data_IF_311134859263
#
_entry.id   IF_311134859263
#
_cell.length_a   1.000
_cell.length_b   1.000
_cell.length_c   1.000
_cell.angle_alpha   90.00
_cell.angle_beta   90.00
_cell.angle_gamma   90.00
#
_symmetry.space_group_name_H-M   'P 1'
#
loop_
_entity.id
_entity.type
_entity.pdbx_description
1 polymer ?
#
# COMPACT_ATOMS: atom_id res chain seq x y z
N UNK A 1 -21.68 41.19 -5.52
CA UNK A 1 -21.90 39.82 -4.72
C UNK A 1 -21.24 38.60 -5.85
N UNK A 2 -21.33 39.32 -7.08
CA UNK A 2 -20.66 37.84 -8.52
C UNK A 2 -18.67 37.75 -7.35
N UNK A 3 -18.43 38.90 -7.28
CA UNK A 3 -16.69 38.96 -7.43
C UNK A 3 -16.49 37.92 -5.89
N UNK A 4 -17.64 37.98 -4.46
CA UNK A 4 -17.57 37.35 -3.80
C UNK A 4 -17.10 35.60 -3.70
N UNK A 5 -18.54 35.51 -4.94
CA UNK A 5 -18.63 33.98 -4.98
C UNK A 5 -17.87 33.80 -5.92
N UNK A 6 -16.88 34.57 -6.69
CA UNK A 6 -16.31 33.67 -7.64
C UNK A 6 -15.04 33.39 -6.64
N UNK A 7 -14.63 34.12 -5.70
CA UNK A 7 -13.56 33.80 -4.80
C UNK A 7 -13.67 32.67 -3.75
N UNK A 8 -14.93 32.78 -3.39
CA UNK A 8 -15.34 31.45 -2.26
C UNK A 8 -15.21 30.39 -3.17
N UNK A 9 -15.48 30.31 -4.64
CA UNK A 9 -15.16 28.75 -5.42
C UNK A 9 -13.86 28.80 -5.64
N UNK A 10 -12.88 29.72 -5.95
CA UNK A 10 -11.29 28.93 -6.13
C UNK A 10 -10.65 28.87 -4.94
N UNK A 11 -10.85 29.44 -3.95
CA UNK A 11 -10.79 28.92 -2.19
C UNK A 11 -11.32 27.26 -2.09
N UNK A 12 -12.12 26.64 -2.46
CA UNK A 12 -12.55 25.49 -2.27
C UNK A 12 -11.86 24.32 -3.46
N UNK A 13 -10.76 24.98 -4.56
CA UNK A 13 -10.34 24.29 -5.09
C UNK A 13 -8.78 23.82 -4.93
N UNK A 14 -8.40 24.29 -4.21
CA UNK A 14 -6.89 24.43 -3.93
C UNK A 14 -6.98 23.26 -2.38
N UNK A 15 -6.98 22.25 -2.87
CA UNK A 15 -6.45 21.16 -1.98
C UNK A 15 -4.86 21.32 -1.82
N UNK A 16 -4.19 21.67 -0.54
CA UNK A 16 -2.78 21.34 -0.09
C UNK A 16 -2.61 19.92 -0.50
N UNK A 17 -1.61 19.64 -1.29
CA UNK A 17 -1.14 18.38 -1.29
C UNK A 17 -0.22 18.20 0.04
N UNK A 18 -0.86 17.50 1.24
CA UNK A 18 -0.17 17.39 2.10
C UNK A 18 0.76 15.90 1.83
N UNK A 19 2.16 16.31 1.81
CA UNK A 19 3.20 15.17 1.76
C UNK A 19 3.02 14.91 3.03
N UNK A 20 2.39 13.62 3.59
CA UNK A 20 2.56 12.69 4.73
C UNK A 20 4.02 11.72 4.86
N UNK A 21 5.10 12.74 4.19
CA UNK A 21 6.23 11.16 4.24
C UNK A 21 6.73 11.27 6.00
N UNK A 22 6.60 9.93 6.26
CA UNK A 22 7.85 9.82 7.28
C UNK A 22 8.58 10.75 7.05
N UNK A 23 9.54 11.48 7.89
CA UNK A 23 11.01 11.83 8.41
C UNK A 23 12.11 10.78 8.07
N UNK A 24 12.85 11.55 6.86
CA UNK A 24 14.02 10.29 6.18
C UNK A 24 14.66 10.37 7.53
N UNK A 25 14.46 10.19 8.29
CA UNK A 25 15.60 10.58 9.32
C UNK A 25 15.23 9.35 10.71
N UNK A 26 15.93 8.98 11.83
CA UNK A 26 15.82 7.97 13.20
C UNK A 26 16.49 8.40 14.12
N UNK A 27 16.11 8.56 15.33
CA UNK A 27 16.47 9.41 16.79
C UNK A 27 17.29 8.17 17.25
N UNK A 28 18.52 8.44 17.47
CA UNK A 28 19.81 7.87 18.32
C UNK A 28 20.04 7.95 19.92
N UNK A 29 20.27 7.70 20.81
CA UNK A 29 21.15 8.11 21.89
C UNK A 29 22.07 6.92 22.24
N UNK A 30 23.35 7.20 23.03
CA UNK A 30 24.68 6.33 23.31
C UNK A 30 25.20 7.11 24.08
N UNK A 31 25.48 6.24 25.21
CA UNK A 31 26.32 6.52 26.41
C UNK A 31 27.86 6.38 25.99
N UNK A 32 28.76 7.37 25.55
CA UNK A 32 30.37 6.87 25.16
C UNK A 32 31.04 7.00 26.55
N UNK A 33 31.62 5.95 26.63
CA UNK A 33 32.40 5.33 27.13
C UNK A 33 34.04 5.55 26.58
N UNK A 34 35.06 5.82 27.17
CA UNK A 34 36.51 5.63 27.42
C UNK A 34 36.89 4.23 26.97
N UNK A 35 37.89 3.85 26.38
CA UNK A 35 38.74 2.42 26.73
C UNK A 35 38.71 1.55 28.24
N UNK A 36 39.01 2.83 28.60
CA UNK A 36 39.28 1.97 30.06
C UNK A 36 38.06 2.53 31.01
N UNK A 37 36.76 1.91 30.32
CA UNK A 37 35.40 2.25 30.53
C UNK A 37 34.81 3.65 31.51
N UNK A 38 35.70 4.68 31.70
CA UNK A 38 35.53 5.89 32.13
C UNK A 38 34.45 6.62 31.10
N UNK A 39 33.49 7.82 31.43
CA UNK A 39 32.63 8.26 30.89
C UNK A 39 33.53 9.76 30.04
N UNK A 40 33.12 9.39 28.89
CA UNK A 40 33.70 10.76 28.47
C UNK A 40 32.18 11.93 28.30
N UNK A 41 32.63 12.62 29.34
CA UNK A 41 31.31 13.89 29.59
C UNK A 41 32.14 15.12 29.32
N UNK A 42 31.15 16.33 28.52
CA UNK A 42 31.46 17.17 28.58
C UNK A 42 32.15 17.92 27.44
N UNK A 43 32.41 16.80 26.61
CA UNK A 43 33.55 16.68 25.37
C UNK A 43 32.78 16.43 24.01
N UNK A 44 33.93 17.22 23.24
CA UNK A 44 33.45 17.07 21.80
C UNK A 44 33.93 15.25 21.39
N UNK A 45 33.18 14.79 20.62
CA UNK A 45 33.53 13.85 19.98
C UNK A 45 32.99 13.33 18.56
N UNK A 46 33.44 12.82 17.67
CA UNK A 46 33.31 12.42 16.31
C UNK A 46 32.26 10.77 16.52
N UNK A 47 31.13 10.62 15.38
CA UNK A 47 31.04 9.55 15.19
C UNK A 47 30.70 9.11 14.03
N UNK A 48 30.75 8.14 13.61
CA UNK A 48 30.45 7.25 12.01
C UNK A 48 29.49 6.33 12.58
N UNK A 49 28.49 6.44 11.86
CA UNK A 49 27.00 5.77 11.63
C UNK A 49 27.48 4.51 10.44
N UNK A 50 27.34 3.56 10.54
CA UNK A 50 27.43 2.57 9.28
C UNK A 50 26.68 1.80 9.20
N UNK A 51 25.59 1.78 8.52
CA UNK A 51 23.91 0.62 7.93
C UNK A 51 24.36 -0.80 7.43
N UNK A 52 24.62 -1.65 8.29
CA UNK A 52 24.61 -3.17 7.37
C UNK A 52 23.31 -3.99 7.08
N UNK A 53 23.53 -4.11 6.05
CA UNK A 53 22.05 -5.04 5.29
C UNK A 53 22.90 -6.66 6.06
N UNK A 54 21.49 -7.35 6.02
CA UNK A 54 21.96 -8.72 6.12
C UNK A 54 22.25 -9.44 7.67
N UNK A 55 23.68 -8.81 7.61
CA UNK A 55 24.09 -9.37 8.92
C UNK A 55 25.19 -8.31 10.20
N UNK A 56 25.66 -8.17 11.29
CA UNK A 56 26.69 -7.30 11.56
C UNK A 56 27.73 -6.94 11.17
N UNK A 57 28.34 -7.82 9.54
CA UNK A 57 29.34 -7.29 9.16
C UNK A 57 28.95 -7.49 7.73
N UNK A 58 27.88 -7.45 7.35
CA UNK A 58 27.10 -7.18 6.09
C UNK A 58 27.15 -6.48 4.92
N UNK A 59 26.79 -5.75 4.06
CA UNK A 59 26.83 -4.93 3.00
C UNK A 59 26.42 -4.01 3.63
N UNK A 60 27.83 -2.63 3.72
CA UNK A 60 27.37 -1.46 3.99
C UNK A 60 26.84 -0.48 3.06
N UNK A 61 25.22 -0.46 3.14
CA UNK A 61 24.39 0.30 2.30
C UNK A 61 24.11 2.14 2.64
N UNK A 62 24.48 2.36 3.64
CA UNK A 62 24.74 3.45 4.01
C UNK A 62 25.65 4.07 4.98
N UNK A 63 26.29 5.11 4.90
CA UNK A 63 27.32 6.13 5.90
C UNK A 63 27.09 7.12 5.98
N UNK A 64 27.04 7.53 7.17
CA UNK A 64 27.54 9.06 7.80
C UNK A 64 28.29 9.48 8.81
N UNK A 65 28.65 10.29 8.66
CA UNK A 65 29.22 11.20 9.95
C UNK A 65 28.60 12.02 11.27
N UNK A 66 29.17 12.33 12.07
CA UNK A 66 28.79 13.47 13.34
C UNK A 66 29.86 14.30 13.83
N UNK A 67 29.52 15.11 14.09
CA UNK A 67 30.29 16.14 15.11
C UNK A 67 29.91 16.38 17.08
N UNK A 68 29.70 16.01 17.86
CA UNK A 68 28.37 16.01 18.60
C UNK A 68 29.79 16.11 20.01
N UNK A 69 28.78 16.95 20.78
CA UNK A 69 29.02 17.06 22.49
C UNK A 69 28.55 15.89 23.34
N UNK A 70 28.83 15.34 24.12
CA UNK A 70 28.40 14.46 25.08
C UNK A 70 27.86 15.34 26.57
N UNK A 71 26.93 15.20 26.95
CA UNK A 71 26.14 15.85 28.00
C UNK A 71 26.98 15.45 29.21
N UNK A 72 26.85 15.91 30.53
CA UNK A 72 27.32 15.61 31.77
C UNK A 72 27.48 14.06 32.44
N UNK A 73 26.43 13.15 31.88
CA UNK A 73 26.13 12.16 31.74
C UNK A 73 27.08 10.91 30.60
N UNK A 74 27.75 11.38 30.11
CA UNK A 74 28.58 11.23 28.71
C UNK A 74 27.54 10.79 27.94
N UNK A 75 26.10 11.12 27.68
CA UNK A 75 24.97 10.93 26.30
C UNK A 75 25.02 11.59 25.49
N UNK A 76 25.12 10.84 24.13
CA UNK A 76 24.57 11.89 22.93
C UNK A 76 23.27 11.86 22.63
N UNK A 77 22.68 12.40 21.51
CA UNK A 77 21.60 12.21 21.06
C UNK A 77 21.49 13.06 19.38
N UNK A 78 21.36 12.29 18.66
CA UNK A 78 21.34 13.24 17.21
C UNK A 78 20.66 11.98 16.34
N UNK A 79 20.17 12.85 14.99
CA UNK A 79 19.41 12.06 13.59
C UNK A 79 20.18 11.34 13.26
N UNK A 80 20.37 9.91 12.88
CA UNK A 80 20.41 9.27 11.88
C UNK A 80 19.64 9.94 10.44
N UNK A 81 20.86 9.99 9.46
CA UNK A 81 20.14 10.00 8.06
C UNK A 81 20.49 11.99 7.54
N UNK A 82 21.10 12.46 8.86
CA UNK A 82 21.32 13.79 8.98
C UNK A 82 22.54 14.63 8.71
N UNK A 83 23.60 13.75 9.18
CA UNK A 83 25.00 13.74 9.52
C UNK A 83 25.30 13.90 7.97
N UNK A 84 27.01 13.90 7.80
CA UNK A 84 27.30 14.03 6.35
C UNK A 84 27.12 13.07 6.29
N UNK A 85 27.36 12.21 4.57
CA UNK A 85 27.22 11.07 4.08
C UNK A 85 28.17 11.03 3.28
N UNK A 86 28.95 10.08 3.26
CA UNK A 86 30.16 9.43 2.80
C UNK A 86 29.56 7.97 1.99
N UNK A 87 28.53 7.02 1.91
CA UNK A 87 28.41 6.16 1.64
C UNK A 87 26.53 6.14 1.29
N UNK A 88 26.18 6.01 0.09
CA UNK A 88 24.54 5.74 0.13
C UNK A 88 23.72 6.93 0.23
N UNK A 89 21.60 6.87 0.39
CA UNK A 89 21.28 7.60 0.45
C UNK A 89 19.84 6.96 1.50
N UNK A 90 19.68 7.83 2.36
CA UNK A 90 18.95 7.16 3.47
C UNK A 90 17.60 7.01 2.96
N UNK A 91 17.38 7.51 2.23
CA UNK A 91 16.08 7.73 1.46
C UNK A 91 15.63 6.85 0.56
N UNK A 92 16.53 6.27 -0.04
CA UNK A 92 16.73 4.85 -1.15
C UNK A 92 17.28 3.74 0.08
N UNK A 93 17.63 3.51 1.43
CA UNK A 93 17.26 2.04 1.71
C UNK A 93 16.26 1.45 1.44
N UNK A 94 16.27 0.44 0.93
CA UNK A 94 15.36 -0.85 0.92
C UNK A 94 14.86 -1.23 2.21
N UNK A 95 14.19 -0.64 3.10
CA UNK A 95 14.16 -0.83 4.49
C UNK A 95 13.38 -2.30 4.53
N UNK A 96 12.27 -2.94 3.33
CA UNK A 96 12.05 -3.78 3.41
C UNK A 96 12.39 -5.28 3.54
N UNK A 97 13.59 -5.40 2.65
CA UNK A 97 14.73 -6.35 2.74
C UNK A 97 15.75 -6.23 3.55
N UNK A 98 15.55 -6.16 5.00
CA UNK A 98 15.50 -6.17 5.88
C UNK A 98 16.24 -8.02 6.02
N UNK A 99 17.11 -7.98 7.11
CA UNK A 99 17.46 -7.12 8.78
C UNK A 99 18.53 -6.53 8.48
N UNK A 100 18.75 -5.10 9.52
CA UNK A 100 19.37 -3.71 9.06
C UNK A 100 20.20 -4.17 10.41
N UNK A 101 21.83 -3.62 10.45
CA UNK A 101 22.31 -3.44 11.64
C UNK A 101 23.40 -1.86 11.71
N UNK A 102 23.18 -1.42 12.87
CA UNK A 102 23.53 -0.17 12.97
C UNK A 102 24.89 -0.45 13.57
N UNK A 103 26.07 -0.20 12.96
CA UNK A 103 27.71 0.14 13.64
C UNK A 103 27.60 1.53 14.19
N UNK A 104 28.00 2.02 15.28
CA UNK A 104 28.37 3.16 15.70
C UNK A 104 29.89 3.14 16.02
N UNK A 105 30.48 3.80 15.50
CA UNK A 105 32.40 4.01 15.67
C UNK A 105 32.28 5.61 16.10
N UNK A 106 33.05 5.22 17.10
CA UNK A 106 33.17 6.94 17.68
C UNK A 106 34.97 7.15 18.07
N UNK A 107 35.68 8.30 17.72
CA UNK A 107 36.63 9.37 18.22
C UNK A 107 36.21 10.07 19.31
N UNK A 108 36.78 9.72 20.77
CA UNK A 108 36.27 10.66 21.70
C UNK A 108 37.16 11.79 21.70
N UNK A 109 38.19 12.28 20.77
CA UNK A 109 39.15 13.24 20.49
C UNK A 109 38.54 14.11 19.68
N UNK A 110 37.48 13.98 18.92
CA UNK A 110 36.54 14.43 18.11
C UNK A 110 37.22 14.45 16.86
N UNK A 111 38.23 13.48 16.02
CA UNK A 111 39.04 13.03 15.21
C UNK A 111 38.48 12.24 14.51
N UNK A 112 39.09 11.68 13.34
CA UNK A 112 38.83 10.32 12.83
C UNK A 112 39.28 9.26 12.86
N UNK A 113 40.12 8.92 14.24
CA UNK A 113 40.74 7.91 14.30
C UNK A 113 39.40 7.03 15.12
N UNK A 114 38.64 6.17 14.75
CA UNK A 114 37.39 5.93 15.32
C UNK A 114 37.77 4.84 16.04
N UNK A 115 37.98 4.16 17.32
CA UNK A 115 39.03 3.54 18.46
C UNK A 115 37.80 2.57 18.89
N UNK A 116 36.77 3.00 19.25
CA UNK A 116 35.51 2.48 20.17
C UNK A 116 34.13 2.00 18.97
N UNK A 117 34.15 0.80 18.81
CA UNK A 117 32.96 -0.13 17.53
C UNK A 117 31.77 -0.41 18.10
N UNK A 118 30.33 -0.42 18.19
CA UNK A 118 29.30 -1.21 18.40
C UNK A 118 27.91 -1.46 17.15
N UNK A 119 27.83 -2.95 17.02
CA UNK A 119 27.03 -3.01 16.06
C UNK A 119 25.58 -3.71 17.08
N UNK A 120 24.76 -3.05 16.55
CA UNK A 120 23.65 -3.72 17.12
C UNK A 120 22.60 -4.07 15.97
N UNK A 121 21.61 -4.82 15.82
CA UNK A 121 20.50 -5.27 15.03
C UNK A 121 19.39 -3.66 15.43
N UNK A 122 19.02 -3.53 13.93
CA UNK A 122 17.83 -2.39 14.18
C UNK A 122 16.29 -3.79 14.15
N UNK A 123 15.79 -3.35 15.60
CA UNK A 123 14.10 -4.01 15.27
C UNK A 123 13.45 -3.21 15.33
N UNK A 124 12.11 -3.71 14.95
CA UNK A 124 10.65 -3.04 14.94
C UNK A 124 10.26 -2.33 16.22
N UNK A 125 9.85 -0.92 16.25
CA UNK A 125 9.16 -0.54 17.05
C UNK A 125 7.76 -0.93 17.03
N UNK A 126 6.69 -1.04 18.38
CA UNK A 126 5.55 -1.39 18.20
C UNK A 126 4.94 -1.20 17.43
N UNK A 127 4.90 0.49 17.16
CA UNK A 127 4.21 1.40 16.07
C UNK A 127 4.58 0.66 14.46
N UNK A 128 5.22 0.51 14.27
CA UNK A 128 6.52 -0.14 12.90
C UNK A 128 5.55 -1.35 12.70
N UNK A 129 5.24 -2.18 13.82
CA UNK A 129 4.62 -3.43 13.77
C UNK A 129 3.29 -3.40 13.09
N UNK A 130 2.17 -2.12 14.14
CA UNK A 130 1.45 -2.12 13.47
C UNK A 130 1.04 -1.99 12.20
N UNK A 131 1.94 -0.73 11.80
CA UNK A 131 2.02 -0.20 10.28
C UNK A 131 2.57 -1.61 9.19
N UNK A 132 3.10 -2.31 9.04
CA UNK A 132 3.23 -3.53 8.38
C UNK A 132 1.93 -4.04 7.66
N UNK A 133 1.26 -4.15 8.95
CA UNK A 133 -0.82 -4.75 8.93
C UNK A 133 -1.57 -3.54 8.18
N UNK A 134 -1.00 -2.16 7.83
CA UNK A 134 -1.80 -1.16 7.46
C UNK A 134 -1.15 -1.46 5.99
N UNK A 135 -0.11 -1.47 5.88
CA UNK A 135 0.66 -1.21 4.43
C UNK A 135 0.28 -2.24 3.24
N UNK A 136 -0.38 -3.48 3.61
CA UNK A 136 -0.89 -4.50 3.09
C UNK A 136 -2.55 -3.97 2.54
N UNK A 137 -3.36 -3.15 2.76
CA UNK A 137 -4.44 -3.02 2.97
C UNK A 137 -4.44 -2.24 1.06
N UNK A 138 -3.35 -1.85 0.56
CA UNK A 138 -3.50 -1.42 -0.93
C UNK A 138 -3.16 -2.67 -2.06
N UNK A 139 -4.11 -3.44 -1.70
CA UNK A 139 -4.14 -4.48 -3.41
C UNK A 139 -5.02 -3.46 -3.88
N UNK A 140 -3.83 -3.50 -4.85
CA UNK A 140 -3.67 -2.69 -6.19
C UNK A 140 -5.20 -2.68 -6.46
N UNK A 141 -5.54 -1.12 -6.63
CA UNK A 141 -6.99 -1.18 -7.24
C UNK A 141 -7.26 -1.59 -8.10
N UNK A 142 -8.00 -2.83 -8.03
CA UNK A 142 -8.62 -3.80 -9.05
C UNK A 142 -9.01 -2.97 -10.33
N UNK A 143 -8.39 -2.65 -11.49
CA UNK A 143 -9.12 -1.48 -12.24
C UNK A 143 -10.40 -2.64 -12.82
N UNK A 144 -11.72 -2.72 -12.63
CA UNK A 144 -12.22 -3.17 -14.13
C UNK A 144 -12.04 -3.32 -15.14
N UNK A 145 -12.19 -4.42 -15.62
CA UNK A 145 -11.85 -4.99 -17.28
C UNK A 145 -13.26 -5.06 -18.24
N UNK A 146 -12.86 -5.10 -19.06
CA UNK A 146 -14.08 -5.62 -19.98
C UNK A 146 -13.63 -7.10 -20.32
N UNK A 147 -14.38 -7.82 -20.04
CA UNK A 147 -14.45 -9.40 -20.22
C UNK A 147 -15.66 -9.79 -21.45
N UNK A 148 -15.03 -10.02 -22.81
CA UNK A 148 -15.63 -10.48 -23.96
C UNK A 148 -16.86 -11.29 -23.50
N UNK A 149 -17.88 -11.55 -24.19
CA UNK A 149 -19.05 -12.43 -23.80
C UNK A 149 -19.59 -12.49 -25.28
N UNK A 150 -19.05 -13.93 -25.65
CA UNK A 150 -19.60 -14.17 -27.22
C UNK A 150 -20.65 -15.61 -27.21
N UNK A 151 -20.44 -16.24 -25.87
CA UNK A 151 -20.99 -17.84 -25.77
C UNK A 151 -21.40 -17.75 -24.74
N UNK A 152 -22.40 -18.74 -24.50
CA UNK A 152 -23.38 -18.92 -23.28
C UNK A 152 -22.29 -19.62 -22.44
N UNK A 153 -22.08 -19.18 -21.20
CA UNK A 153 -21.71 -19.86 -20.64
C UNK A 153 -22.08 -20.18 -18.77
N UNK A 154 -21.28 -20.03 -18.03
CA UNK A 154 -21.56 -20.21 -16.52
C UNK A 154 -20.76 -18.99 -15.95
N UNK A 155 -21.25 -18.81 -14.78
CA UNK A 155 -20.32 -17.23 -14.26
C UNK A 155 -19.07 -17.98 -13.96
N UNK A 156 -18.35 -16.81 -13.81
CA UNK A 156 -16.89 -17.00 -13.56
C UNK A 156 -16.03 -16.47 -12.48
N UNK A 157 -14.99 -16.51 -12.28
CA UNK A 157 -14.43 -15.46 -11.24
C UNK A 157 -13.62 -14.22 -11.91
N UNK A 158 -13.47 -14.41 -12.72
CA UNK A 158 -13.24 -13.15 -14.00
C UNK A 158 -13.95 -11.89 -14.35
N UNK A 159 -15.39 -12.69 -13.76
CA UNK A 159 -16.93 -11.31 -13.90
C UNK A 159 -16.69 -10.42 -12.78
N UNK A 160 -16.48 -10.69 -12.01
CA UNK A 160 -16.65 -10.03 -10.68
C UNK A 160 -15.82 -8.88 -10.62
N UNK A 161 -16.32 -7.87 -10.15
CA UNK A 161 -16.11 -6.57 -10.05
C UNK A 161 -15.53 -5.95 -11.80
N UNK A 162 -16.06 -6.59 -12.50
CA UNK A 162 -15.80 -6.61 -14.42
C UNK A 162 -16.83 -6.38 -14.87
N UNK A 163 -16.99 -5.51 -16.16
CA UNK A 163 -17.71 -5.30 -17.07
C UNK A 163 -18.04 -6.50 -17.91
N UNK A 164 -18.93 -7.27 -18.12
CA UNK A 164 -19.49 -8.46 -18.74
C UNK A 164 -19.70 -7.28 -21.01
N UNK A 165 -19.27 -7.85 -21.16
CA UNK A 165 -19.09 -7.04 -23.31
C UNK A 165 -20.22 -8.08 -23.91
N UNK A 166 -21.52 -8.12 -23.47
CA UNK A 166 -21.86 -9.36 -24.72
C UNK A 166 -22.40 -8.76 -26.09
N UNK A 167 -21.62 -9.56 -27.41
CA UNK A 167 -21.39 -8.47 -28.71
C UNK A 167 -22.28 -9.39 -29.45
N UNK A 168 -22.23 -11.03 -28.76
CA UNK A 168 -23.43 -11.82 -29.33
C UNK A 168 -24.53 -12.37 -28.20
N UNK A 169 -25.23 -12.65 -29.04
CA UNK A 169 -26.94 -13.15 -27.76
C UNK A 169 -26.74 -14.13 -27.52
N UNK A 170 -26.38 -14.33 -25.90
CA UNK A 170 -25.91 -15.57 -25.41
C UNK A 170 -26.33 -15.58 -24.13
N UNK A 171 -26.47 -16.66 -23.26
CA UNK A 171 -27.19 -16.62 -21.66
C UNK A 171 -25.61 -16.75 -20.70
N UNK A 172 -25.72 -15.84 -19.44
CA UNK A 172 -25.29 -16.31 -18.46
C UNK A 172 -25.57 -17.22 -17.36
N UNK A 173 -25.01 -18.29 -17.01
CA UNK A 173 -25.88 -18.82 -16.33
C UNK A 173 -25.21 -18.99 -14.54
N UNK A 174 -25.98 -18.44 -13.57
CA UNK A 174 -25.88 -18.05 -12.59
C UNK A 174 -26.26 -19.42 -11.60
N UNK A 175 -24.95 -19.97 -11.47
CA UNK A 175 -24.45 -21.54 -10.72
C UNK A 175 -24.94 -21.06 -9.41
N UNK A 176 -25.34 -22.59 -8.79
CA UNK A 176 -25.29 -22.64 -7.36
C UNK A 176 -24.15 -22.68 -6.47
N UNK A 177 -23.69 -22.41 -5.50
CA UNK A 177 -22.88 -22.48 -4.72
C UNK A 177 -21.46 -21.36 -5.04
N UNK A 178 -21.93 -20.69 -6.23
CA UNK A 178 -20.44 -20.18 -6.73
C UNK A 178 -20.28 -19.06 -5.54
N UNK A 179 -19.47 -19.34 -4.66
CA UNK A 179 -18.36 -19.22 -3.37
C UNK A 179 -17.74 -17.73 -4.07
N UNK A 180 -17.02 -17.92 -5.00
CA UNK A 180 -16.13 -16.86 -5.07
C UNK A 180 -16.65 -15.52 -5.39
N UNK A 181 -17.73 -15.21 -5.37
CA UNK A 181 -18.14 -14.08 -5.57
C UNK A 181 -18.71 -13.51 -3.96
N UNK A 182 -18.27 -12.56 -3.15
CA UNK A 182 -18.80 -12.58 -1.82
C UNK A 182 -19.85 -11.69 -2.10
N UNK A 183 -20.51 -11.51 -0.84
CA UNK A 183 -21.60 -10.24 -0.38
C UNK A 183 -21.36 -8.53 -1.05
N UNK A 184 -22.14 -8.00 -1.80
CA UNK A 184 -21.48 -6.90 -1.92
C UNK A 184 -20.71 -6.85 -3.37
N UNK A 185 -20.39 -7.79 -3.62
CA UNK A 185 -19.55 -7.66 -4.95
C UNK A 185 -20.68 -7.70 -6.31
N UNK A 186 -20.04 -7.49 -7.47
CA UNK A 186 -21.11 -6.71 -8.33
C UNK A 186 -20.38 -7.35 -9.88
N UNK A 187 -21.21 -7.69 -10.85
CA UNK A 187 -21.19 -7.32 -12.11
C UNK A 187 -21.90 -6.33 -12.77
N UNK A 188 -21.15 -5.69 -13.76
CA UNK A 188 -21.46 -4.39 -14.79
C UNK A 188 -22.31 -5.38 -15.54
N UNK A 189 -23.13 -5.28 -16.72
CA UNK A 189 -23.40 -5.87 -17.74
C UNK A 189 -23.86 -4.68 -18.65
N UNK A 190 -23.24 -5.39 -20.17
CA UNK A 190 -23.58 -4.73 -20.79
C UNK A 190 -23.61 -5.56 -22.56
N UNK A 191 -24.86 -5.25 -22.83
CA UNK A 191 -25.58 -5.71 -24.97
C UNK A 191 -25.24 -4.77 -25.71
N UNK A 192 -24.68 -5.09 -26.34
CA UNK A 192 -23.73 -4.42 -27.49
C UNK A 192 -24.82 -4.69 -28.56
N UNK A 193 -25.19 -3.68 -29.50
CA UNK A 193 -25.06 -3.46 -31.27
C UNK A 193 -26.03 -4.39 -31.65
N UNK A 194 -27.24 -4.76 -30.98
CA UNK A 194 -28.39 -5.51 -31.45
C UNK A 194 -28.18 -7.13 -30.52
N UNK A 195 -27.53 -7.17 -30.00
CA UNK A 195 -27.30 -8.65 -28.87
C UNK A 195 -28.23 -8.35 -27.52
N UNK A 196 -27.93 -9.99 -27.30
CA UNK A 196 -28.98 -9.76 -26.17
C UNK A 196 -28.57 -10.70 -25.18
N UNK A 197 -27.87 -9.86 -24.07
CA UNK A 197 -27.41 -10.91 -22.47
C UNK A 197 -28.35 -11.32 -21.70
N UNK A 198 -28.68 -12.65 -22.10
CA UNK A 198 -29.69 -13.33 -20.96
C UNK A 198 -28.69 -13.65 -19.66
N UNK A 199 -29.69 -13.22 -18.48
CA UNK A 199 -28.94 -13.62 -17.26
C UNK A 199 -30.03 -14.25 -16.62
N UNK A 200 -29.59 -15.89 -16.49
CA UNK A 200 -30.39 -17.21 -15.98
C UNK A 200 -29.57 -17.53 -14.95
N UNK A 201 -30.44 -17.43 -13.52
CA UNK A 201 -30.26 -17.99 -12.35
C UNK A 201 -30.76 -19.85 -12.82
N UNK A 202 -29.79 -20.45 -12.25
CA UNK A 202 -29.53 -22.03 -11.96
C UNK A 202 -30.45 -22.47 -10.72
N UNK A 203 -31.25 -23.37 -11.13
CA UNK A 203 -32.06 -24.19 -9.90
C UNK A 203 -31.51 -23.88 -8.53
N UNK A 204 -32.26 -23.58 -7.61
CA UNK A 204 -31.46 -23.00 -5.99
C UNK A 204 -30.82 -21.62 -6.14
N UNK A 205 -31.16 -20.56 -6.82
CA UNK A 205 -30.24 -19.50 -7.14
C UNK A 205 -31.55 -18.97 -7.79
N UNK A 206 -31.78 -17.35 -6.54
CA UNK A 206 -32.72 -16.59 -6.79
C UNK A 206 -32.09 -15.27 -7.60
N UNK A 207 -32.64 -14.53 -8.29
CA UNK A 207 -32.59 -13.56 -8.56
C UNK A 207 -33.78 -12.46 -8.69
N UNK A 208 -33.76 -11.29 -7.98
CA UNK A 208 -34.98 -10.40 -7.69
C UNK A 208 -36.11 -11.11 -6.83
N UNK A 209 -35.28 -12.00 -5.75
CA UNK A 209 -36.27 -12.46 -4.57
C UNK A 209 -36.70 -13.80 -5.66
N UNK A 210 -36.58 -14.43 -7.06
CA UNK A 210 -37.23 -14.89 -7.80
C UNK A 210 -36.50 -16.38 -7.83
N UNK A 211 -36.83 -17.92 -7.71
CA UNK A 211 -36.14 -19.17 -8.12
C UNK A 211 -35.77 -19.16 -9.20
N UNK A 212 -34.65 -19.59 -9.75
CA UNK A 212 -34.69 -19.64 -11.29
C UNK A 212 -35.23 -18.38 -12.27
N UNK A 213 -35.39 -17.67 -12.13
CA UNK A 213 -35.74 -16.47 -12.51
C UNK A 213 -34.73 -15.78 -13.84
N UNK A 214 -34.71 -15.47 -14.90
CA UNK A 214 -34.32 -14.90 -15.68
C UNK A 214 -34.35 -13.34 -15.97
N UNK A 215 -33.27 -12.77 -16.54
CA UNK A 215 -33.57 -11.23 -16.82
C UNK A 215 -32.50 -10.68 -18.58
N UNK A 216 -33.37 -10.42 -19.11
CA UNK A 216 -33.29 -9.97 -20.69
C UNK A 216 -32.54 -8.57 -20.66
N UNK A 217 -31.22 -7.85 -21.06
CA UNK A 217 -30.67 -7.14 -21.50
C UNK A 217 -30.85 -7.18 -23.10
N UNK A 218 -32.00 -6.71 -23.91
CA UNK A 218 -31.95 -6.37 -25.24
C UNK A 218 -31.19 -5.08 -25.51
N UNK A 219 -30.53 -5.51 -26.74
CA UNK A 219 -29.76 -3.57 -27.47
C UNK A 219 -30.45 -3.99 -28.94
N UNK A 220 -30.07 -2.72 -29.24
CA UNK A 220 -30.37 -2.66 -30.87
C UNK A 220 -29.51 -1.83 -31.53
N UNK A 221 -29.57 -2.18 -32.63
CA UNK A 221 -27.91 -1.76 -33.88
C UNK A 221 -28.03 -0.59 -33.57
N UNK A 222 -26.74 -0.23 -33.09
CA UNK A 222 -26.10 1.35 -32.71
C UNK A 222 -26.14 1.50 -31.02
N UNK A 223 -26.93 0.49 -30.74
CA UNK A 223 -26.92 1.02 -29.19
C UNK A 223 -26.49 0.59 -28.14
N UNK A 224 -26.13 0.38 -26.81
CA UNK A 224 -25.57 -0.48 -25.84
C UNK A 224 -26.76 -0.20 -24.31
N UNK A 225 -27.19 -2.00 -24.27
CA UNK A 225 -27.90 -1.86 -22.92
C UNK A 225 -27.01 -1.77 -21.82
N UNK A 226 -27.32 -1.57 -20.96
CA UNK A 226 -26.69 -1.38 -19.46
C UNK A 226 -27.44 -2.06 -18.38
N UNK A 227 -26.67 -3.02 -17.06
CA UNK A 227 -27.22 -3.40 -16.56
C UNK A 227 -26.54 -3.64 -15.55
N UNK A 228 -26.86 -4.30 -14.27
CA UNK A 228 -26.21 -4.37 -12.69
C UNK A 228 -26.38 -5.64 -12.80
N UNK A 229 -25.87 -6.23 -12.15
CA UNK A 229 -25.77 -7.94 -11.21
C UNK A 229 -25.01 -7.64 -9.45
N UNK A 230 -25.56 -7.50 -8.70
CA UNK A 230 -24.98 -7.78 -7.37
C UNK A 230 -25.15 -9.04 -6.49
N UNK A 231 -24.32 -9.17 -5.59
CA UNK A 231 -24.56 -10.27 -4.64
C UNK A 231 -24.84 -9.95 -3.47
N UNK A 232 -26.32 -10.73 -3.02
CA UNK A 232 -27.09 -10.24 -1.82
C UNK A 232 -26.69 -11.35 -0.57
N UNK A 233 -26.74 -13.07 -1.06
CA UNK A 233 -26.52 -13.62 -0.12
C UNK A 233 -26.29 -14.95 -0.80
N UNK A 234 -26.01 -16.06 -0.02
CA UNK A 234 -25.90 -17.30 -0.57
C UNK A 234 -27.34 -17.76 -1.93
N UNK A 235 -26.09 -17.81 -2.79
CA UNK A 235 -27.10 -17.97 -4.00
C UNK A 235 -28.14 -17.06 -4.56
N UNK A 236 -28.09 -15.43 -3.84
CA UNK A 236 -28.92 -14.89 -4.04
C UNK A 236 -27.93 -13.90 -4.68
N UNK A 237 -29.36 -13.30 -5.83
CA UNK A 237 -28.93 -12.01 -6.18
C UNK A 237 -29.55 -10.70 -6.70
N UNK A 238 -29.25 -9.37 -7.08
CA UNK A 238 -30.05 -8.77 -7.14
C UNK A 238 -29.53 -8.19 -8.60
N UNK A 239 -30.90 -8.12 -9.50
CA UNK A 239 -30.36 -7.49 -10.96
C UNK A 239 -31.07 -6.14 -11.36
N UNK A 240 -30.64 -5.32 -11.68
CA UNK A 240 -31.47 -4.24 -12.58
C UNK A 240 -30.51 -3.39 -13.77
N UNK A 241 -31.74 -2.95 -14.60
CA UNK A 241 -31.29 -2.45 -15.86
C UNK A 241 -32.07 -3.42 -16.79
N UNK A 242 -32.82 -4.29 -16.82
CA UNK A 242 -33.50 -5.11 -17.80
C UNK A 242 -34.33 -4.28 -18.60
#
# INVERSE_FOLDING_TARGET
MKLAHTLLLLFVTVTPKVFAQSPEKMSYQAIIRAQDNSLVVNSRVSLKIVVHQGNASGTNVYQETHAVNTNSNGLISLEIGTGTVAVGDFSKIAWDKGPYFIETQVDVKGGTNYNITGVTQLLSVPYALYAKTAGSTVSAASRAVIVPFTTTRNIAVSDINNTIECTSSATLTLTSDFGNMVVGETINLEAHNGAILTIQAASGVTLNYTAGASARFTSTAGNVRFGFLRKTGANSYIISGQ
#
